data_IF_421513384750
#
_entry.id   IF_421513384750
#
_cell.length_a   1.000
_cell.length_b   1.000
_cell.length_c   1.000
_cell.angle_alpha   90.00
_cell.angle_beta   90.00
_cell.angle_gamma   90.00
#
_symmetry.space_group_name_H-M   'P 1'
#
loop_
_entity.id
_entity.type
_entity.pdbx_description
1 polymer ?
#
# COMPACT_ATOMS: atom_id res chain seq x y z
N UNK A 1 5.11 6.61 -5.35
CA UNK A 1 5.29 5.30 -4.98
C UNK A 1 6.41 4.57 -4.88
N UNK A 2 7.01 3.96 -3.46
CA UNK A 2 7.65 3.54 -3.68
C UNK A 2 8.69 2.56 -4.07
N UNK A 3 9.53 2.15 -5.15
CA UNK A 3 9.79 1.32 -5.91
C UNK A 3 9.68 -0.27 -5.78
N UNK A 4 9.90 -0.46 -4.23
CA UNK A 4 9.56 -2.36 -3.45
C UNK A 4 7.97 -2.39 -3.72
N UNK A 5 7.10 -1.50 -3.33
CA UNK A 5 5.59 -1.63 -3.40
C UNK A 5 5.32 -2.06 -4.94
N UNK A 6 6.10 -1.27 -5.82
CA UNK A 6 5.84 -1.58 -7.58
C UNK A 6 5.99 -2.58 -7.82
N UNK A 7 7.23 -3.65 -6.75
CA UNK A 7 7.90 -4.41 -7.52
C UNK A 7 6.82 -5.54 -7.24
N UNK A 8 6.50 -5.02 -5.77
CA UNK A 8 5.28 -6.20 -4.70
C UNK A 8 4.01 -6.34 -5.77
N UNK A 9 3.11 -5.10 -6.19
CA UNK A 9 2.51 -5.06 -7.28
C UNK A 9 2.72 -6.05 -8.62
N UNK A 10 3.85 -5.51 -9.02
CA UNK A 10 4.22 -6.05 -10.39
C UNK A 10 4.15 -7.95 -10.13
N UNK A 11 4.84 -7.97 -8.91
CA UNK A 11 4.48 -9.69 -8.97
C UNK A 11 3.41 -10.43 -8.78
N UNK A 12 2.50 -9.49 -8.90
CA UNK A 12 0.82 -9.90 -8.63
C UNK A 12 0.98 -10.03 -7.27
N UNK A 13 1.60 -9.33 -5.82
CA UNK A 13 1.12 -9.18 -4.71
C UNK A 13 -0.64 -8.66 -4.28
N UNK A 14 -0.57 -8.93 -3.78
CA UNK A 14 -2.38 -8.29 -3.08
C UNK A 14 -2.20 -7.08 -2.74
N UNK A 15 -2.40 -6.19 -2.99
CA UNK A 15 -2.66 -4.48 -2.45
C UNK A 15 -4.24 -4.77 -1.53
N UNK A 16 -4.01 -4.09 -0.40
CA UNK A 16 -4.59 -3.70 0.24
C UNK A 16 -4.81 -2.18 0.93
N UNK A 17 -5.98 -1.06 0.78
CA UNK A 17 -6.10 0.14 1.51
C UNK A 17 -5.93 0.25 2.90
N UNK A 18 -5.31 0.29 3.50
CA UNK A 18 -5.72 0.56 4.77
C UNK A 18 -6.40 2.23 4.92
N UNK A 19 -7.42 2.54 5.57
CA UNK A 19 -7.82 3.89 6.11
C UNK A 19 -6.71 4.47 6.84
N UNK A 20 -6.86 5.00 7.64
CA UNK A 20 -6.02 5.80 8.70
C UNK A 20 -6.99 7.03 9.50
N UNK A 21 -6.53 7.23 10.32
CA UNK A 21 -7.50 8.55 11.31
C UNK A 21 -6.53 10.10 10.45
N UNK A 22 -7.41 10.95 10.53
CA UNK A 22 -7.62 12.06 10.00
C UNK A 22 -7.70 12.23 8.43
N UNK A 23 -8.62 11.56 7.75
CA UNK A 23 -8.67 11.25 6.25
C UNK A 23 -7.62 10.58 5.18
N UNK A 24 -6.76 9.99 6.44
CA UNK A 24 -5.21 9.21 5.51
C UNK A 24 -5.91 8.06 5.12
N UNK A 25 -4.96 7.35 3.99
CA UNK A 25 -4.86 6.21 3.46
C UNK A 25 -3.86 5.78 3.17
N UNK A 26 -3.26 4.89 3.32
CA UNK A 26 -2.08 3.65 3.09
C UNK A 26 -2.33 3.03 1.94
N UNK A 27 -2.09 2.68 1.25
CA UNK A 27 -1.73 1.08 0.30
C UNK A 27 -1.02 0.32 0.72
N UNK A 28 -0.90 -0.92 1.11
CA UNK A 28 0.48 -2.24 1.70
C UNK A 28 0.17 -2.96 0.93
N UNK A 29 0.74 -3.94 -0.07
CA UNK A 29 1.03 -4.31 -1.39
C UNK A 29 1.59 -6.18 -0.28
N UNK A 30 0.85 -7.08 -0.15
CA UNK A 30 1.23 -8.20 0.34
C UNK A 30 1.33 -9.08 -1.02
N UNK A 31 3.21 -9.37 -0.73
CA UNK A 31 3.56 -10.23 -1.54
C UNK A 31 2.83 -11.72 -1.57
N UNK A 32 2.59 -11.77 -3.29
CA UNK A 32 2.13 -13.63 -3.06
C UNK A 32 2.75 -14.52 -3.06
N UNK A 33 2.80 -15.58 -2.19
CA UNK A 33 3.33 -16.64 -1.45
C UNK A 33 3.43 -16.52 0.07
N UNK A 34 3.26 -14.93 0.95
CA UNK A 34 4.00 -15.01 1.98
C UNK A 34 5.36 -14.38 2.35
N UNK A 35 4.96 -13.47 3.66
CA UNK A 35 6.52 -12.95 3.75
C UNK A 35 6.13 -11.15 4.48
N UNK A 36 7.12 -10.49 4.03
CA UNK A 36 6.75 -9.09 4.58
C UNK A 36 5.96 -8.13 3.61
N UNK A 37 4.89 -7.62 4.14
CA UNK A 37 4.47 -6.82 3.96
C UNK A 37 4.66 -4.87 3.45
N UNK A 38 4.90 -5.12 2.45
CA UNK A 38 5.35 -3.58 1.58
C UNK A 38 4.20 -3.10 2.14
N UNK A 39 4.61 -1.57 2.69
CA UNK A 39 4.16 -0.56 2.73
C UNK A 39 4.26 0.27 1.66
N UNK A 40 3.47 0.96 1.10
CA UNK A 40 3.51 2.34 0.20
C UNK A 40 3.41 3.55 0.42
N UNK A 41 3.19 4.44 0.08
CA UNK A 41 3.18 5.96 0.66
C UNK A 41 1.72 6.31 1.39
N UNK A 42 1.90 7.11 2.55
CA UNK A 42 0.47 7.58 2.67
C UNK A 42 0.03 8.63 2.36
N UNK A 43 -1.62 8.69 2.04
CA UNK A 43 -2.08 9.62 0.88
C UNK A 43 -2.91 10.48 2.30
N UNK A 44 -3.04 11.80 1.61
CA UNK A 44 -4.11 12.25 2.59
C UNK A 44 -5.31 12.34 1.68
N UNK A 45 -6.20 12.05 1.60
CA UNK A 45 -7.72 12.61 1.14
C UNK A 45 -7.66 13.96 1.57
N UNK A 46 -7.84 14.43 0.34
CA UNK A 46 -8.17 16.10 0.06
C UNK A 46 -9.56 16.07 0.61
N UNK A 47 -9.57 16.78 1.78
CA UNK A 47 -10.70 17.34 2.39
C UNK A 47 -11.05 18.09 1.40
N UNK A 48 -12.55 18.29 0.66
CA UNK A 48 -12.63 20.11 -0.07
C UNK A 48 -13.62 20.03 1.18
#
# INVERSE_FOLDING_TARGET
>A
MPTEFTKCVANGGRVRTKKLSGGRFIHICFPKGGGSSVAGEVKHRKNN
#
